data_IF_389280106977
#
_entry.id   IF_389280106977
#
_cell.length_a   1.000
_cell.length_b   1.000
_cell.length_c   1.000
_cell.angle_alpha   90.00
_cell.angle_beta   90.00
_cell.angle_gamma   90.00
#
_symmetry.space_group_name_H-M   'P 1'
#
loop_
_entity.id
_entity.type
_entity.pdbx_description
1 polymer ?
#
# COMPACT_ATOMS: atom_id res chain seq x y z
N UNK A 1 10.15 16.43 6.04
CA UNK A 1 10.55 15.37 6.92
C UNK A 1 10.96 15.12 5.43
N UNK A 2 11.38 15.32 4.48
CA UNK A 2 11.53 14.71 3.17
C UNK A 2 12.97 14.74 3.23
N UNK A 3 14.13 15.80 3.29
CA UNK A 3 15.21 15.61 2.98
C UNK A 3 15.89 14.70 3.84
N UNK A 4 15.37 14.16 4.84
CA UNK A 4 16.30 13.74 6.05
C UNK A 4 16.21 11.78 5.94
N UNK A 5 15.16 11.13 4.93
CA UNK A 5 15.38 9.83 4.83
C UNK A 5 16.09 9.58 3.49
N UNK A 6 16.18 10.66 2.19
CA UNK A 6 16.80 10.50 1.20
C UNK A 6 18.53 10.67 1.80
N UNK A 7 18.75 11.43 2.78
CA UNK A 7 20.23 11.37 3.16
C UNK A 7 20.56 10.40 3.83
N UNK A 8 19.46 9.85 4.56
CA UNK A 8 19.43 8.76 5.12
C UNK A 8 20.42 7.75 4.12
N UNK A 9 19.03 7.47 3.26
CA UNK A 9 19.78 6.52 2.01
C UNK A 9 21.03 6.62 1.56
N UNK A 10 21.65 7.47 0.72
CA UNK A 10 22.39 8.45 0.35
C UNK A 10 24.12 7.80 1.38
N UNK A 11 23.61 8.78 2.72
CA UNK A 11 25.16 8.48 3.69
C UNK A 11 25.06 6.88 3.53
N UNK A 12 24.44 5.71 3.87
CA UNK A 12 24.43 4.68 3.73
C UNK A 12 24.88 3.99 2.74
N UNK A 13 24.43 4.67 1.57
CA UNK A 13 25.03 3.94 0.49
C UNK A 13 26.61 4.02 0.68
N UNK A 14 26.99 5.87 0.61
CA UNK A 14 28.21 6.28 0.72
C UNK A 14 29.14 5.45 1.74
N UNK A 15 28.80 5.23 3.51
CA UNK A 15 29.33 4.60 4.17
C UNK A 15 29.79 2.99 3.65
N UNK A 16 28.51 2.18 3.46
CA UNK A 16 28.58 0.82 2.29
C UNK A 16 30.21 1.09 1.26
N UNK A 17 29.79 2.01 0.58
CA UNK A 17 30.63 1.92 -0.70
C UNK A 17 32.14 2.53 0.02
N UNK A 18 32.31 3.05 1.13
CA UNK A 18 33.70 3.62 1.81
C UNK A 18 34.15 2.46 2.65
N UNK A 19 33.34 1.07 2.96
CA UNK A 19 33.74 0.31 3.50
C UNK A 19 34.41 -0.79 2.71
N UNK A 20 33.72 -0.75 1.65
CA UNK A 20 34.36 -1.68 0.56
C UNK A 20 35.74 -1.23 -0.17
N UNK A 21 35.80 -0.11 -0.62
CA UNK A 21 36.72 0.13 -1.01
C UNK A 21 37.83 -0.26 0.07
N UNK A 22 37.52 0.45 1.42
CA UNK A 22 38.81 0.33 2.50
C UNK A 22 39.02 -1.21 2.37
N UNK A 23 38.01 -2.27 2.49
CA UNK A 23 38.38 -3.78 2.95
C UNK A 23 39.22 -4.39 1.34
N UNK A 24 39.07 -3.78 0.09
CA UNK A 24 39.61 -3.96 -0.95
C UNK A 24 41.12 -3.57 -1.25
N UNK A 25 41.60 -2.60 -0.33
CA UNK A 25 42.80 -2.04 0.13
C UNK A 25 43.50 -0.74 -1.06
N UNK A 26 42.03 -0.32 -1.18
CA UNK A 26 41.99 1.11 -2.00
C UNK A 26 42.77 2.28 -1.68
N UNK A 27 42.12 2.22 -0.19
CA UNK A 27 43.36 3.54 0.76
C UNK A 27 43.95 3.46 1.07
N UNK A 28 44.97 1.78 1.07
CA UNK A 28 46.66 1.37 2.06
C UNK A 28 46.75 1.31 0.55
N UNK A 29 46.65 1.69 -0.85
CA UNK A 29 47.45 1.27 -2.25
C UNK A 29 47.76 0.15 -2.41
N UNK A 30 47.21 -0.74 -1.79
CA UNK A 30 47.84 -2.48 -1.94
C UNK A 30 46.29 -3.28 -2.64
N UNK A 31 45.95 -3.07 -3.52
CA UNK A 31 45.08 -3.94 -4.05
C UNK A 31 44.87 -5.41 -3.76
N UNK A 32 43.84 -5.45 -3.51
CA UNK A 32 44.20 -7.32 -2.90
C UNK A 32 44.28 -7.97 -4.37
N UNK A 33 42.76 -7.51 -4.93
CA UNK A 33 42.81 -8.53 -6.18
C UNK A 33 41.68 -7.36 -6.86
N UNK A 34 42.35 -6.94 -8.29
CA UNK A 34 41.36 -6.17 -9.28
C UNK A 34 40.08 -6.93 -9.62
N UNK A 35 40.08 -7.94 -9.78
CA UNK A 35 38.51 -8.64 -10.40
C UNK A 35 37.82 -8.84 -8.93
N UNK A 36 37.91 -9.13 -7.97
CA UNK A 36 37.02 -8.51 -6.86
C UNK A 36 36.33 -7.36 -6.22
N UNK A 37 37.39 -6.32 -6.59
CA UNK A 37 37.41 -4.86 -6.89
C UNK A 37 36.16 -4.55 -7.65
N UNK A 38 36.38 -4.79 -8.99
CA UNK A 38 34.92 -4.87 -10.06
C UNK A 38 34.05 -5.09 -9.80
N UNK A 39 33.74 -6.40 -9.18
CA UNK A 39 32.35 -7.02 -8.96
C UNK A 39 31.89 -6.71 -7.98
N UNK A 40 32.55 -6.20 -6.92
CA UNK A 40 31.78 -5.53 -5.84
C UNK A 40 31.62 -4.25 -6.40
N UNK A 41 32.52 -3.42 -7.00
CA UNK A 41 32.21 -2.21 -7.50
C UNK A 41 30.51 -2.28 -8.75
N UNK A 42 30.75 -2.71 -9.08
CA UNK A 42 29.73 -2.97 -10.75
C UNK A 42 28.30 -3.56 -9.55
N UNK A 43 28.20 -4.40 -8.89
CA UNK A 43 27.14 -4.74 -8.12
C UNK A 43 26.65 -3.34 -7.32
N UNK A 44 27.79 -2.55 -7.06
CA UNK A 44 27.41 -1.27 -5.88
C UNK A 44 26.68 -0.12 -6.82
N UNK A 45 27.42 -0.14 -8.49
CA UNK A 45 27.04 0.78 -9.21
C UNK A 45 25.44 0.03 -9.62
N UNK A 46 25.24 -0.59 -9.87
CA UNK A 46 23.89 -1.43 -10.14
C UNK A 46 22.80 -0.71 -9.30
N UNK A 47 23.21 -1.01 -7.68
CA UNK A 47 22.19 -0.04 -6.27
C UNK A 47 22.41 1.05 -6.34
N UNK A 48 23.19 2.04 -6.63
CA UNK A 48 23.45 2.88 -6.74
C UNK A 48 22.36 3.63 -7.81
N UNK A 49 22.47 3.30 -8.86
CA UNK A 49 21.08 3.84 -10.05
C UNK A 49 20.09 3.11 -9.65
N UNK A 50 19.68 2.25 -9.53
CA UNK A 50 18.37 1.73 -8.57
C UNK A 50 17.65 2.86 -7.52
N UNK A 51 18.70 3.06 -6.44
CA UNK A 51 18.54 4.12 -5.53
C UNK A 51 18.26 5.59 -6.13
N UNK A 52 19.11 6.22 -7.21
CA UNK A 52 18.84 7.07 -7.99
C UNK A 52 17.33 7.02 -8.70
N UNK A 53 17.13 6.21 -9.34
CA UNK A 53 15.69 6.17 -9.83
C UNK A 53 14.21 6.31 -8.59
N UNK A 54 14.75 5.48 -7.66
CA UNK A 54 13.90 5.80 -6.94
C UNK A 54 13.67 6.62 -6.15
N UNK A 55 14.88 7.93 -5.53
CA UNK A 55 14.94 8.88 -5.26
C UNK A 55 14.01 10.12 -6.22
N UNK A 56 13.97 10.08 -7.73
CA UNK A 56 13.04 10.49 -8.52
C UNK A 56 11.71 10.29 -8.43
N UNK A 57 11.56 9.19 -7.93
CA UNK A 57 10.15 8.69 -8.34
C UNK A 57 9.14 9.02 -6.30
N UNK A 58 10.10 8.80 -5.64
CA UNK A 58 10.07 9.63 -3.94
C UNK A 58 9.45 10.91 -3.57
N UNK A 59 10.53 11.60 -4.68
CA UNK A 59 10.95 13.37 -5.05
C UNK A 59 9.19 13.69 -5.84
N UNK A 60 9.11 12.92 -6.11
CA UNK A 60 7.48 13.29 -7.33
C UNK A 60 6.25 12.77 -6.13
N UNK A 61 6.49 11.50 -5.38
CA UNK A 61 5.36 11.38 -4.64
C UNK A 61 5.15 12.36 -3.54
N UNK A 62 6.74 12.96 -2.94
CA UNK A 62 6.71 13.48 -2.08
C UNK A 62 6.24 15.11 -2.13
N UNK A 63 6.63 15.75 -3.34
CA UNK A 63 6.04 16.95 -4.27
C UNK A 63 4.00 16.51 -4.22
N UNK A 64 3.51 15.65 -4.03
CA UNK A 64 2.45 15.26 -3.98
C UNK A 64 1.59 15.10 -2.76
N UNK A 65 2.43 14.67 -1.80
CA UNK A 65 2.18 14.76 -0.48
C UNK A 65 2.42 15.93 0.13
N UNK A 66 2.85 16.59 -0.28
CA UNK A 66 2.82 18.08 0.16
C UNK A 66 1.97 19.11 -0.55
N UNK A 67 1.29 18.81 -1.52
CA UNK A 67 0.21 19.46 -2.73
C UNK A 67 -0.93 19.35 -1.69
N UNK A 68 -1.00 17.86 -1.12
CA UNK A 68 -2.29 17.15 -0.61
C UNK A 68 -2.46 18.03 1.12
N UNK A 69 -1.30 17.93 1.65
CA UNK A 69 -0.98 18.70 3.04
C UNK A 69 -1.48 20.30 3.01
N UNK A 70 -0.58 20.70 2.08
CA UNK A 70 -0.67 21.98 1.95
C UNK A 70 -2.56 22.26 1.80
N UNK A 71 -3.27 21.54 0.79
CA UNK A 71 -4.77 21.70 0.17
C UNK A 71 -5.45 21.47 1.65
N UNK A 72 -5.26 20.37 2.56
CA UNK A 72 -5.58 20.24 3.72
C UNK A 72 -5.65 21.25 4.62
N UNK A 73 -4.61 21.28 5.03
CA UNK A 73 -4.54 22.79 5.93
C UNK A 73 -5.52 24.25 5.14
N UNK A 74 -5.02 24.39 3.68
CA UNK A 74 -6.01 25.47 3.45
C UNK A 74 -7.39 25.56 3.62
N UNK A 75 -7.78 24.38 3.43
CA UNK A 75 -9.26 23.83 3.75
C UNK A 75 -10.06 24.16 4.96
N UNK A 76 -9.38 23.26 5.92
CA UNK A 76 -9.50 23.61 7.25
C UNK A 76 -9.48 24.82 8.20
N UNK A 77 -8.56 25.47 7.20
CA UNK A 77 -8.40 27.24 7.57
C UNK A 77 -9.72 27.82 7.12
N UNK A 78 -9.61 27.54 5.91
CA UNK A 78 -10.92 28.39 5.39
C UNK A 78 -12.05 28.03 5.72
N UNK A 79 -12.50 26.63 6.36
CA UNK A 79 -13.29 26.53 6.76
C UNK A 79 -14.07 26.97 8.29
N UNK A 80 -12.39 27.13 8.79
CA UNK A 80 -12.58 27.47 10.26
C UNK A 80 -12.83 28.81 10.58
N UNK A 81 -12.70 29.55 9.29
CA UNK A 81 -13.11 31.67 9.26
C UNK A 81 -14.33 31.63 8.61
N UNK A 82 -14.92 30.39 8.08
CA UNK A 82 -16.46 31.14 7.16
C UNK A 82 -17.65 29.81 7.96
N UNK A 83 -17.08 29.31 8.32
CA UNK A 83 -17.79 28.42 9.09
C UNK A 83 -19.03 27.52 8.60
N UNK A 84 -18.94 27.46 7.10
CA UNK A 84 -19.72 27.23 6.22
C UNK A 84 -19.04 26.20 5.51
N UNK A 85 -19.90 25.14 4.74
CA UNK A 85 -19.54 23.94 3.55
C UNK A 85 -19.05 25.33 2.33
N UNK A 86 -17.66 24.49 1.64
CA UNK A 86 -16.80 25.33 0.42
C UNK A 86 -16.95 24.91 -0.41
N UNK A 87 -18.07 24.00 -0.39
CA UNK A 87 -18.10 23.85 -2.22
C UNK A 87 -18.47 24.67 -3.04
N UNK A 88 -19.26 25.52 -2.49
CA UNK A 88 -19.40 26.67 -3.56
C UNK A 88 -18.37 27.68 -3.87
N UNK A 89 -16.94 27.56 -3.56
CA UNK A 89 -15.77 28.03 -3.74
C UNK A 89 -15.10 26.99 -4.27
N UNK A 90 -14.92 25.69 -4.00
CA UNK A 90 -14.07 24.73 -4.79
C UNK A 90 -15.12 24.09 -5.82
N UNK A 91 -16.03 24.12 -6.59
CA UNK A 91 -17.07 23.09 -7.18
C UNK A 91 -16.47 24.24 -8.96
N UNK A 92 -15.68 25.04 -8.93
CA UNK A 92 -15.22 26.07 -10.17
C UNK A 92 -14.01 26.21 -10.02
N UNK A 93 -13.04 25.53 -9.12
CA UNK A 93 -11.67 26.05 -8.96
C UNK A 93 -10.50 25.12 -9.60
N UNK A 94 -10.19 25.61 -10.75
CA UNK A 94 -9.02 25.16 -11.90
C UNK A 94 -8.11 24.35 -11.44
N UNK A 95 -7.54 24.83 -10.17
CA UNK A 95 -6.13 24.09 -9.68
C UNK A 95 -6.38 24.48 -7.84
N UNK A 96 -6.57 23.40 -7.71
CA UNK A 96 -5.94 23.06 -5.27
C UNK A 96 -5.30 23.13 -5.23
N UNK A 97 -4.55 22.24 -5.52
CA UNK A 97 -3.09 21.57 -5.34
C UNK A 97 -1.72 22.05 -5.87
N UNK A 98 -2.30 22.61 -7.02
CA UNK A 98 -0.54 23.26 -7.54
C UNK A 98 0.03 22.07 -8.31
N UNK A 99 -0.05 20.56 -8.24
CA UNK A 99 0.34 19.36 -8.26
C UNK A 99 -0.57 18.64 -9.93
N UNK A 100 0.13 18.76 -10.75
CA UNK A 100 -0.39 18.14 -12.22
C UNK A 100 -1.55 17.25 -12.17
N UNK A 101 -1.21 16.06 -11.57
CA UNK A 101 -1.84 14.76 -11.01
C UNK A 101 -3.29 15.19 -10.64
N UNK A 102 -3.14 15.60 -9.57
CA UNK A 102 -3.66 15.77 -8.50
C UNK A 102 -5.07 16.83 -9.02
N UNK A 103 -4.37 17.70 -9.86
CA UNK A 103 -5.64 18.53 -10.11
C UNK A 103 -6.00 18.28 -11.27
N UNK A 104 -5.70 17.52 -12.13
CA UNK A 104 -6.38 17.06 -13.31
C UNK A 104 -7.19 15.75 -12.57
N UNK A 105 -7.20 14.98 -11.59
CA UNK A 105 -8.20 13.43 -10.89
C UNK A 105 -9.03 14.99 -10.45
N UNK A 106 -8.91 16.22 -10.10
CA UNK A 106 -9.51 16.91 -9.12
C UNK A 106 -10.94 17.64 -10.51
N UNK A 107 -10.40 17.93 -11.65
CA UNK A 107 -11.38 18.64 -12.46
C UNK A 107 -12.37 17.24 -12.69
N UNK A 108 -11.56 15.93 -13.40
CA UNK A 108 -12.74 14.84 -13.57
C UNK A 108 -13.41 14.76 -12.56
N UNK A 109 -13.10 14.36 -11.15
CA UNK A 109 -14.25 14.88 -10.23
C UNK A 109 -15.29 15.74 -10.33
N UNK A 110 -14.86 17.08 -10.68
CA UNK A 110 -15.52 18.19 -10.48
C UNK A 110 -16.55 18.10 -11.97
N UNK A 111 -15.75 17.33 -13.37
CA UNK A 111 -16.80 17.17 -14.30
C UNK A 111 -18.19 16.28 -14.03
N UNK A 112 -17.14 15.67 -13.40
CA UNK A 112 -18.35 13.94 -12.79
C UNK A 112 -19.83 14.64 -11.63
N UNK A 113 -19.00 15.41 -10.94
CA UNK A 113 -19.89 16.10 -10.11
C UNK A 113 -21.05 17.35 -10.56
N UNK A 114 -20.78 18.22 -11.55
CA UNK A 114 -21.31 18.97 -12.47
C UNK A 114 -22.54 17.98 -13.16
N UNK A 115 -22.60 16.58 -13.50
CA UNK A 115 -23.70 15.94 -14.15
C UNK A 115 -24.18 15.72 -13.38
N UNK A 116 -24.33 15.27 -12.24
CA UNK A 116 -25.51 15.41 -10.87
C UNK A 116 -25.74 17.05 -10.29
N UNK A 117 -25.48 18.08 -11.06
CA UNK A 117 -26.40 19.37 -11.06
C UNK A 117 -27.56 19.50 -11.76
N UNK A 118 -28.82 19.59 -11.12
CA UNK A 118 -29.73 19.75 -11.89
C UNK A 118 -30.22 20.98 -11.97
N UNK A 119 -31.30 22.04 -12.17
CA UNK A 119 -31.77 23.23 -12.09
C UNK A 119 -32.48 23.21 -10.71
N UNK A 120 -32.39 22.31 -10.54
CA UNK A 120 -33.51 22.04 -8.67
C UNK A 120 -32.08 21.80 -7.47
N UNK A 121 -30.98 22.21 -8.05
CA UNK A 121 -29.58 21.40 -6.95
C UNK A 121 -29.07 19.93 -7.69
N UNK A 122 -28.11 19.78 -6.34
CA UNK A 122 -27.62 18.41 -6.51
C UNK A 122 -28.21 17.09 -6.20
N UNK A 123 -28.47 16.51 -7.52
CA UNK A 123 -29.31 15.20 -7.48
C UNK A 123 -28.19 13.86 -6.70
N UNK A 124 -27.17 13.91 -7.16
CA UNK A 124 -26.35 12.88 -6.41
C UNK A 124 -25.13 13.38 -5.90
N UNK A 125 -24.38 12.83 -5.49
CA UNK A 125 -22.83 13.08 -5.06
C UNK A 125 -21.96 11.38 -5.44
N UNK A 126 -20.96 12.04 -6.32
CA UNK A 126 -19.74 11.02 -6.09
C UNK A 126 -18.85 11.23 -5.44
N UNK A 127 -17.99 10.03 -5.06
CA UNK A 127 -17.25 10.20 -3.61
C UNK A 127 -15.65 10.80 -4.56
N UNK A 128 -15.23 11.41 -3.66
CA UNK A 128 -13.68 12.28 -3.84
C UNK A 128 -12.53 11.10 -4.73
N UNK A 129 -12.76 9.87 -3.21
CA UNK A 129 -12.16 8.73 -3.59
C UNK A 129 -11.94 7.92 -4.81
N UNK A 130 -13.05 8.00 -5.37
CA UNK A 130 -12.92 7.71 -6.84
C UNK A 130 -11.52 8.22 -7.61
N UNK A 131 -11.48 9.74 -7.36
CA UNK A 131 -10.21 9.91 -8.58
C UNK A 131 -9.19 9.99 -7.52
N UNK A 132 -9.37 10.41 -6.77
CA UNK A 132 -7.72 10.97 -5.44
C UNK A 132 -7.93 9.70 -4.63
N UNK A 133 -7.14 8.59 -5.54
CA UNK A 133 -7.48 7.07 -4.10
C UNK A 133 -5.26 7.03 -3.79
N UNK A 134 -5.29 5.98 -3.46
CA UNK A 134 -4.01 5.29 -3.05
C UNK A 134 -3.69 4.71 -4.65
N UNK A 135 -4.25 4.09 -5.41
CA UNK A 135 -3.67 3.91 -7.18
C UNK A 135 -2.94 5.11 -7.78
N UNK A 136 -3.54 6.50 -7.58
CA UNK A 136 -3.09 7.51 -8.08
C UNK A 136 -1.47 7.86 -7.30
N UNK A 137 -1.89 7.45 -6.00
CA UNK A 137 -0.47 7.99 -5.11
C UNK A 137 0.78 6.98 -5.47
N UNK A 138 0.38 5.50 -5.92
CA UNK A 138 1.27 4.46 -6.57
C UNK A 138 1.80 4.61 -8.06
N UNK A 139 0.70 5.41 -8.47
CA UNK A 139 1.25 5.13 -9.68
C UNK A 139 2.08 7.04 -10.18
N UNK A 140 2.10 7.91 -9.37
CA UNK A 140 3.18 8.83 -9.11
C UNK A 140 4.16 8.35 -8.67
N UNK A 141 4.03 7.53 -7.44
CA UNK A 141 5.44 7.18 -6.76
C UNK A 141 6.08 6.04 -7.15
N UNK A 142 5.52 5.30 -8.29
CA UNK A 142 5.68 3.90 -9.10
C UNK A 142 5.70 3.07 -8.35
N UNK A 143 4.54 2.97 -7.57
CA UNK A 143 5.14 1.64 -6.26
C UNK A 143 5.15 0.73 -7.21
N UNK A 144 4.89 -0.08 -8.35
CA UNK A 144 5.20 -1.10 -9.21
C UNK A 144 6.40 -1.43 -9.01
N UNK A 145 7.02 -0.49 -9.56
CA UNK A 145 9.24 -0.21 -9.51
C UNK A 145 9.53 -0.40 -8.20
N UNK A 146 9.40 0.48 -7.18
CA UNK A 146 9.76 0.58 -6.34
C UNK A 146 10.02 -0.86 -5.38
N UNK A 147 8.49 -1.37 -5.05
CA UNK A 147 8.25 -2.13 -4.23
C UNK A 147 9.34 -3.60 -4.94
N UNK A 148 9.42 -3.85 -5.45
CA UNK A 148 10.22 -5.08 -6.63
C UNK A 148 11.95 -4.71 -6.46
N UNK A 149 12.10 -3.31 -6.12
CA UNK A 149 13.68 -2.92 -6.14
C UNK A 149 14.32 -3.97 -4.52
N UNK A 150 13.44 -4.07 -3.40
CA UNK A 150 14.27 -4.58 -2.39
C UNK A 150 14.67 -6.50 -2.82
N UNK A 151 13.24 -6.91 -3.74
CA UNK A 151 13.95 -8.20 -4.07
C UNK A 151 15.19 -8.07 -4.94
N UNK A 152 15.18 -7.33 -6.43
CA UNK A 152 15.82 -7.29 -7.15
C UNK A 152 17.40 -6.81 -6.44
N UNK A 153 17.81 -6.48 -5.17
CA UNK A 153 18.29 -6.16 -4.41
C UNK A 153 19.45 -7.45 -3.98
N UNK A 154 18.10 -8.15 -3.45
CA UNK A 154 18.87 -9.68 -3.02
C UNK A 154 19.33 -10.37 -3.74
N UNK A 155 18.32 -10.45 -4.76
CA UNK A 155 18.87 -11.12 -6.26
C UNK A 155 20.14 -10.90 -6.63
N UNK A 156 20.17 -9.30 -6.82
CA UNK A 156 21.56 -9.08 -7.31
C UNK A 156 22.90 -9.93 -6.11
N UNK A 157 22.50 -9.56 -4.75
CA UNK A 157 23.66 -9.96 -3.83
C UNK A 157 23.67 -11.69 -3.87
N UNK A 158 22.76 -12.09 -4.29
CA UNK A 158 22.70 -14.12 -4.72
C UNK A 158 23.38 -13.82 -6.01
N UNK A 159 23.65 -13.42 -6.79
CA UNK A 159 23.91 -13.28 -7.88
C UNK A 159 25.52 -13.13 -7.73
N UNK A 160 26.05 -12.29 -7.12
CA UNK A 160 27.10 -12.23 -7.08
C UNK A 160 28.00 -13.00 -5.83
N UNK A 161 27.08 -13.85 -5.01
CA UNK A 161 27.58 -14.98 -4.70
C UNK A 161 28.36 -16.04 -5.07
N UNK A 162 27.05 -16.20 -6.32
CA UNK A 162 27.43 -17.35 -7.92
C UNK A 162 28.85 -16.64 -8.24
N UNK A 163 29.03 -15.74 -8.51
CA UNK A 163 29.77 -14.81 -9.54
C UNK A 163 31.38 -14.99 -8.60
N UNK A 164 31.20 -14.52 -7.42
CA UNK A 164 32.44 -14.94 -6.60
C UNK A 164 32.93 -16.48 -6.47
N UNK A 165 31.75 -16.95 -6.56
CA UNK A 165 32.42 -18.73 -6.11
C UNK A 165 32.68 -19.39 -7.03
N UNK A 166 32.23 -19.08 -8.69
CA UNK A 166 32.85 -19.42 -9.92
C UNK A 166 33.87 -19.38 -10.22
N UNK A 167 34.45 -17.69 -10.28
CA UNK A 167 35.38 -17.47 -9.84
C UNK A 167 36.54 -17.92 -9.30
N UNK A 168 36.47 -18.15 -8.01
CA UNK A 168 36.99 -18.53 -7.53
C UNK A 168 37.20 -20.05 -7.17
N UNK A 169 36.48 -21.26 -8.46
CA UNK A 169 36.23 -22.36 -8.30
C UNK A 169 37.07 -22.48 -9.54
N UNK A 170 36.76 -21.21 -10.70
CA UNK A 170 37.59 -21.62 -12.24
C UNK A 170 38.99 -21.89 -11.91
N UNK A 171 40.03 -20.87 -10.85
CA UNK A 171 40.92 -20.81 -10.35
C UNK A 171 41.69 -22.45 -10.01
N UNK A 172 40.72 -22.69 -9.51
CA UNK A 172 41.14 -24.12 -8.81
C UNK A 172 41.28 -25.15 -9.00
N UNK A 173 42.47 -25.29 -10.09
CA UNK A 173 42.74 -26.12 -11.05
C UNK A 173 44.26 -26.90 -11.03
N UNK A 174 44.67 -28.72 -10.95
CA UNK A 174 45.88 -28.99 -10.35
C UNK A 174 45.76 -30.39 -10.44
N UNK A 175 46.62 -31.16 -11.05
CA UNK A 175 46.75 -32.36 -10.29
C UNK A 175 47.59 -33.05 -9.46
N UNK A 176 48.44 -31.91 -8.90
CA UNK A 176 49.28 -32.29 -7.91
C UNK A 176 48.87 -31.51 -6.69
N UNK A 177 49.49 -32.30 -5.58
CA UNK A 177 49.41 -31.76 -4.03
C UNK A 177 49.62 -29.87 -4.02
N UNK A 178 51.23 -29.87 -4.68
CA UNK A 178 51.72 -28.06 -4.31
C UNK A 178 50.58 -27.49 -5.30
N UNK A 179 50.10 -27.68 -6.36
CA UNK A 179 49.77 -27.08 -7.00
C UNK A 179 47.81 -26.05 -6.44
N UNK A 180 47.37 -27.31 -6.01
CA UNK A 180 46.47 -27.45 -5.38
C UNK A 180 46.31 -26.05 -4.18
N UNK A 181 47.47 -26.44 -3.21
CA UNK A 181 47.77 -25.53 -2.15
C UNK A 181 48.18 -23.95 -2.67
N UNK A 182 48.84 -24.02 -3.76
CA UNK A 182 48.61 -22.46 -4.23
C UNK A 182 47.39 -21.87 -4.81
N UNK A 183 46.33 -22.80 -5.30
CA UNK A 183 45.01 -22.06 -5.51
C UNK A 183 44.30 -21.92 -4.36
N UNK A 184 44.26 -22.44 -2.91
CA UNK A 184 43.85 -22.09 -2.25
C UNK A 184 43.34 -20.12 -1.75
N UNK A 185 44.33 -19.80 -1.76
CA UNK A 185 44.37 -18.37 -1.89
C UNK A 185 43.38 -17.71 -2.81
N UNK A 186 43.52 -17.62 -4.23
CA UNK A 186 41.92 -17.47 -5.31
C UNK A 186 40.92 -17.61 -4.84
N UNK A 187 40.52 -19.03 -4.03
CA UNK A 187 39.50 -19.93 -3.45
C UNK A 187 39.12 -18.88 -2.30
N UNK A 188 39.72 -18.64 -1.86
CA UNK A 188 39.23 -17.76 -1.06
C UNK A 188 39.48 -16.29 -0.92
N UNK A 189 39.86 -15.48 -1.49
CA UNK A 189 39.41 -14.81 -2.51
C UNK A 189 37.95 -14.70 -3.47
N UNK A 190 37.65 -15.39 -4.09
CA UNK A 190 36.15 -15.96 -4.82
C UNK A 190 35.17 -16.09 -3.46
N UNK A 191 35.59 -16.41 -2.53
CA UNK A 191 34.52 -16.14 -1.38
C UNK A 191 34.48 -15.36 -0.58
N UNK A 192 35.46 -14.30 -0.33
CA UNK A 192 35.11 -13.13 -0.13
C UNK A 192 34.46 -11.97 -0.76
N UNK A 193 34.56 -12.29 -2.36
CA UNK A 193 33.36 -11.32 -2.90
C UNK A 193 32.20 -11.94 -2.65
N UNK A 194 32.41 -13.29 -2.79
CA UNK A 194 30.66 -13.84 -2.64
C UNK A 194 29.54 -13.21 -1.21
N UNK A 195 30.68 -13.79 -0.24
CA UNK A 195 30.40 -12.97 1.36
C UNK A 195 29.27 -11.69 1.02
N UNK A 196 30.84 -10.83 0.78
CA UNK A 196 30.90 -9.23 0.53
C UNK A 196 29.51 -8.73 -0.35
N UNK A 197 28.87 -9.26 -0.99
CA UNK A 197 28.00 -9.17 -2.19
C UNK A 197 26.72 -9.95 -1.67
N UNK A 198 26.50 -10.70 -1.09
CA UNK A 198 25.46 -11.17 -0.16
C UNK A 198 25.55 -10.14 1.05
N UNK A 199 26.05 -9.91 1.97
CA UNK A 199 26.01 -9.29 3.08
C UNK A 199 25.18 -7.33 2.56
N UNK A 200 25.89 -6.80 1.37
CA UNK A 200 25.65 -5.48 1.36
C UNK A 200 24.52 -5.81 0.48
N UNK A 201 23.88 -7.11 -0.59
CA UNK A 201 22.63 -7.04 -1.19
C UNK A 201 21.64 -6.74 -0.37
N UNK A 202 21.46 -8.24 0.54
CA UNK A 202 20.74 -8.12 1.82
C UNK A 202 20.32 -7.03 2.57
N UNK A 203 21.85 -6.50 2.74
CA UNK A 203 21.40 -5.40 3.90
C UNK A 203 20.62 -3.62 2.68
N UNK A 204 21.17 -3.71 2.14
CA UNK A 204 20.31 -2.60 1.06
C UNK A 204 18.82 -2.87 0.91
N UNK A 205 18.61 -4.17 0.64
CA UNK A 205 17.44 -4.65 0.30
C UNK A 205 16.33 -4.25 1.74
N UNK A 206 17.19 -4.67 3.02
CA UNK A 206 16.30 -4.60 4.33
C UNK A 206 16.17 -3.01 4.56
N UNK A 207 16.97 -2.21 4.34
CA UNK A 207 17.00 -0.56 4.68
C UNK A 207 16.09 -0.22 3.09
N UNK A 208 16.41 -0.34 2.08
CA UNK A 208 15.69 0.24 1.14
C UNK A 208 13.74 -0.13 1.99
N UNK A 209 13.59 -1.10 1.75
CA UNK A 209 11.83 -1.91 1.53
C UNK A 209 11.55 -1.29 3.33
N UNK A 210 12.19 -0.79 4.11
CA UNK A 210 11.66 0.11 5.56
C UNK A 210 11.42 1.26 5.15
N UNK A 211 12.55 1.76 4.45
CA UNK A 211 12.58 3.30 3.72
C UNK A 211 10.72 3.13 3.14
N UNK A 212 10.62 2.38 2.00
CA UNK A 212 9.88 2.89 1.04
C UNK A 212 8.22 2.44 2.21
N UNK A 213 8.09 1.54 2.44
CA UNK A 213 6.85 1.13 3.37
C UNK A 213 6.71 2.13 4.38
N UNK A 214 8.09 3.02 4.82
CA UNK A 214 7.35 3.92 6.08
C UNK A 214 7.25 4.98 4.48
N UNK A 215 7.72 5.78 3.61
CA UNK A 215 7.07 6.57 2.86
C UNK A 215 6.02 6.06 2.18
N UNK A 216 5.28 5.10 1.84
CA UNK A 216 3.97 4.92 1.35
C UNK A 216 3.10 5.38 2.30
N UNK A 217 3.28 4.33 3.44
CA UNK A 217 2.01 4.65 5.01
C UNK A 217 1.92 5.93 5.43
N UNK A 218 3.42 7.08 4.83
CA UNK A 218 3.07 8.44 5.38
C UNK A 218 2.04 8.80 4.03
N UNK A 219 2.41 8.73 2.94
CA UNK A 219 1.49 9.23 2.09
C UNK A 219 0.20 8.85 1.96
N UNK A 220 -0.08 7.33 2.22
CA UNK A 220 -1.44 7.02 2.36
C UNK A 220 -1.94 7.77 3.74
N UNK A 221 -1.60 8.09 4.60
CA UNK A 221 -2.09 8.94 5.83
C UNK A 221 -2.69 9.91 5.57
N UNK A 222 -1.43 11.13 4.76
CA UNK A 222 -1.80 12.69 4.35
C UNK A 222 -2.52 12.36 3.32
N UNK A 223 -2.91 11.21 2.33
CA UNK A 223 -3.94 10.78 1.77
C UNK A 223 -5.53 10.99 2.38
N UNK A 224 -5.66 10.04 3.08
CA UNK A 224 -6.69 9.95 4.49
C UNK A 224 -6.96 11.05 5.17
N UNK A 225 -6.14 12.04 5.36
CA UNK A 225 -6.49 13.13 6.36
C UNK A 225 -6.60 14.18 5.42
N UNK A 226 -6.76 14.07 3.96
CA UNK A 226 -7.06 14.91 3.09
C UNK A 226 -8.56 14.50 2.54
N UNK A 227 -8.53 13.35 2.22
CA UNK A 227 -10.22 12.91 1.78
C UNK A 227 -10.78 13.05 2.90
N UNK A 228 -10.52 12.86 4.29
CA UNK A 228 -11.68 13.10 5.18
C UNK A 228 -12.33 14.79 5.72
N UNK A 229 -10.66 15.52 5.75
CA UNK A 229 -10.88 17.14 5.79
C UNK A 229 -11.66 17.39 4.63
N UNK A 230 -11.82 16.79 3.41
CA UNK A 230 -12.59 17.09 2.37
C UNK A 230 -14.27 17.14 2.70
N UNK A 231 -14.28 15.90 2.71
CA UNK A 231 -15.41 15.43 3.44
C UNK A 231 -16.20 15.80 3.95
N UNK A 232 -15.62 16.29 5.03
CA UNK A 232 -16.30 17.57 6.33
C UNK A 232 -16.20 18.65 5.85
N UNK A 233 -15.56 19.43 5.48
CA UNK A 233 -15.11 20.82 4.81
C UNK A 233 -15.77 20.92 3.71
N UNK A 234 -15.73 20.39 2.59
CA UNK A 234 -16.14 20.62 0.75
C UNK A 234 -17.46 19.84 0.60
N UNK A 235 -17.10 18.71 0.71
CA UNK A 235 -18.30 17.84 -0.04
C UNK A 235 -19.94 18.45 0.24
N UNK A 236 -20.55 18.30 -0.48
CA UNK A 236 -22.48 19.10 0.03
C UNK A 236 -22.48 17.39 0.72
N UNK A 237 -23.78 17.80 1.05
CA UNK A 237 -24.31 16.65 1.92
C UNK A 237 -25.58 16.63 1.08
N UNK A 238 -26.01 15.32 0.38
CA UNK A 238 -26.49 15.45 -0.05
C UNK A 238 -27.98 15.05 0.58
N UNK A 239 -28.39 15.98 1.64
CA UNK A 239 -29.20 16.11 2.57
C UNK A 239 -29.34 17.32 3.21
N UNK A 240 -28.45 18.39 2.33
CA UNK A 240 -28.98 19.55 3.24
C UNK A 240 -30.25 20.40 2.06
N UNK A 241 -31.05 19.68 1.44
CA UNK A 241 -32.31 19.46 1.21
C UNK A 241 -33.78 19.65 2.38
N UNK A 242 -32.67 18.98 3.55
CA UNK A 242 -33.33 18.93 5.21
C UNK A 242 -33.53 20.73 4.94
N UNK A 243 -33.29 21.70 4.36
CA UNK A 243 -33.58 22.89 4.68
C UNK A 243 -34.29 23.19 3.81
N UNK A 244 -34.21 22.88 2.82
CA UNK A 244 -34.96 23.30 1.45
C UNK A 244 -36.47 22.14 1.57
N UNK A 245 -36.45 20.97 2.12
CA UNK A 245 -37.55 20.36 2.44
C UNK A 245 -37.94 20.79 3.81
N UNK A 246 -37.64 20.97 4.43
CA UNK A 246 -37.70 21.62 5.72
C UNK A 246 -38.38 23.78 5.37
N UNK A 247 -37.83 24.26 4.31
CA UNK A 247 -38.85 25.59 4.05
C UNK A 247 -40.11 24.61 2.95
N UNK A 248 -39.88 23.65 2.32
CA UNK A 248 -40.66 23.12 1.66
C UNK A 248 -41.68 23.01 2.52
N UNK A 249 -41.43 21.76 3.75
CA UNK A 249 -42.43 21.32 4.45
C UNK A 249 -43.17 22.93 5.39
N UNK A 250 -42.26 23.68 5.41
CA UNK A 250 -43.35 24.90 6.07
C UNK A 250 -43.81 25.55 5.45
N UNK A 251 -43.29 25.83 4.56
CA UNK A 251 -44.47 26.56 3.16
C UNK A 251 -45.93 25.63 2.83
N UNK A 252 -45.43 24.43 2.97
CA UNK A 252 -46.63 23.49 2.62
C UNK A 252 -47.42 23.26 4.09
N UNK A 253 -46.99 23.30 5.16
CA UNK A 253 -47.72 24.08 6.72
C UNK A 253 -47.97 24.89 6.24
N UNK A 254 -47.70 26.19 6.09
CA UNK A 254 -48.37 27.17 5.94
C UNK A 254 -49.73 27.61 4.51
N UNK A 255 -49.47 26.82 4.01
CA UNK A 255 -50.53 26.59 2.50
C UNK A 255 -51.51 25.65 3.23
N UNK A 256 -51.20 24.40 4.07
CA UNK A 256 -52.35 24.02 4.58
C UNK A 256 -53.09 24.51 5.79
N UNK A 257 -52.42 25.48 6.92
CA UNK A 257 -53.10 26.54 7.24
C UNK A 257 -53.86 27.86 7.24
N UNK A 258 -53.27 28.17 5.84
CA UNK A 258 -54.22 29.06 5.23
C UNK A 258 -55.41 28.32 4.37
N UNK A 259 -55.10 27.25 3.98
CA UNK A 259 -56.39 25.97 3.97
C UNK A 259 -57.47 25.65 4.49
N UNK A 260 -57.01 25.53 5.81
CA UNK A 260 -57.60 25.23 6.87
C UNK A 260 -58.23 26.64 7.19
N UNK A 261 -57.70 27.39 7.43
CA UNK A 261 -58.46 28.77 7.75
C UNK A 261 -59.25 29.22 7.08
N UNK A 262 -59.15 29.32 5.20
CA UNK A 262 -60.40 29.22 4.11
C UNK A 262 -61.36 28.00 4.53
N UNK A 263 -61.37 27.09 4.59
CA UNK A 263 -62.26 26.10 5.15
C UNK A 263 -62.80 26.49 6.30
N UNK A 264 -62.30 27.05 7.22
CA UNK A 264 -62.87 27.39 8.78
C UNK A 264 -63.86 28.72 8.38
N UNK A 265 -63.39 29.84 7.45
CA UNK A 265 -64.32 31.01 7.42
C UNK A 265 -64.95 30.76 6.45
N UNK A 266 -65.12 29.54 5.14
CA UNK A 266 -65.93 29.00 4.65
C UNK A 266 -67.13 28.12 5.69
N UNK A 267 -66.92 27.63 6.74
CA UNK A 267 -67.57 27.49 7.23
C UNK A 267 -68.77 28.20 8.46
N UNK A 268 -67.88 29.19 8.55
CA UNK A 268 -68.46 30.16 9.34
C UNK A 268 -69.72 31.03 8.56
N UNK A 269 -69.08 30.70 7.23
CA UNK A 269 -70.40 31.82 6.36
C UNK A 269 -71.38 31.37 5.60
N UNK A 270 -71.87 29.92 6.24
CA UNK A 270 -72.94 29.29 5.15
C UNK A 270 -73.94 28.08 6.31
N UNK A 271 -74.36 27.98 7.32
CA UNK A 271 -75.15 27.27 7.98
C UNK A 271 -76.80 26.65 7.08
N UNK A 272 -76.74 27.64 5.60
CA UNK A 272 -77.95 26.50 5.25
C UNK A 272 -77.34 25.58 3.74
N UNK A 273 -76.32 25.27 3.54
CA UNK A 273 -76.04 24.30 2.12
C UNK A 273 -75.11 23.49 2.47
N UNK A 274 -75.24 22.83 3.38
CA UNK A 274 -73.69 22.57 4.32
C UNK A 274 -73.34 21.12 3.51
N UNK A 275 -74.45 20.06 2.69
CA UNK A 275 -74.10 18.83 2.45
C UNK A 275 -73.63 18.76 1.26
N UNK A 276 -74.00 19.71 -0.19
CA UNK A 276 -73.60 19.15 -1.14
C UNK A 276 -71.79 20.46 -1.53
N UNK A 277 -71.69 21.20 -0.36
CA UNK A 277 -70.67 21.69 -0.40
C UNK A 277 -68.82 20.91 0.31
N UNK A 278 -69.54 20.13 1.30
CA UNK A 278 -69.01 18.76 1.92
C UNK A 278 -68.28 18.04 0.95
N UNK A 279 -69.07 17.32 0.35
CA UNK A 279 -68.41 16.32 -0.71
C UNK A 279 -67.65 16.94 -1.97
N UNK A 280 -68.22 18.24 -2.35
CA UNK A 280 -66.95 18.44 -3.27
C UNK A 280 -65.56 19.02 -2.76
N UNK A 281 -65.81 19.46 -1.08
CA UNK A 281 -64.34 19.77 -0.56
C UNK A 281 -63.38 18.38 -0.13
N UNK A 282 -64.39 17.09 0.50
CA UNK A 282 -63.53 15.91 0.77
C UNK A 282 -63.34 15.49 -0.40
N UNK A 283 -63.87 15.32 -1.70
CA UNK A 283 -63.33 14.95 -3.01
C UNK A 283 -62.43 15.75 -3.78
N UNK A 284 -62.26 17.28 -3.61
CA UNK A 284 -61.17 17.34 -3.75
C UNK A 284 -59.69 17.51 -3.63
N UNK A 285 -60.04 17.40 -1.75
CA UNK A 285 -59.16 17.40 -1.05
C UNK A 285 -58.32 15.78 -1.21
N UNK A 286 -59.50 14.84 -1.38
CA UNK A 286 -58.88 13.71 -1.06
C UNK A 286 -57.71 13.15 -2.82
N UNK A 287 -58.25 14.20 -3.80
CA UNK A 287 -58.02 14.01 -4.82
C UNK A 287 -56.18 15.12 -4.72
N UNK A 288 -55.84 15.76 -3.74
CA UNK A 288 -54.96 16.26 -3.83
C UNK A 288 -53.89 15.86 -3.03
N UNK A 289 -54.68 15.25 -1.88
CA UNK A 289 -53.87 14.09 -1.45
C UNK A 289 -52.90 12.82 -2.48
N UNK A 290 -54.17 12.18 -2.58
CA UNK A 290 -53.52 11.26 -3.83
C UNK A 290 -52.94 11.98 -4.85
N UNK A 291 -52.79 12.75 -5.58
CA UNK A 291 -51.88 13.22 -7.04
C UNK A 291 -50.28 13.32 -5.77
N UNK A 292 -50.56 14.28 -4.97
CA UNK A 292 -49.30 14.41 -4.31
C UNK A 292 -48.54 13.47 -3.36
N UNK A 293 -49.49 12.69 -2.52
CA UNK A 293 -48.90 11.82 -1.81
C UNK A 293 -48.50 10.41 -2.48
N UNK A 294 -49.42 10.37 -3.41
CA UNK A 294 -49.10 8.92 -4.33
C UNK A 294 -47.98 8.67 -5.33
N UNK A 295 -47.40 9.85 -5.59
CA UNK A 295 -46.29 9.96 -6.23
C UNK A 295 -45.21 9.69 -5.11
N UNK A 296 -45.35 10.16 -4.24
CA UNK A 296 -43.97 10.58 -3.22
C UNK A 296 -43.81 9.20 -1.88
N UNK A 297 -44.77 7.89 -1.84
CA UNK A 297 -45.12 6.89 -1.92
C UNK A 297 -44.75 5.93 -2.70
N UNK A 298 -44.59 5.97 -3.95
CA UNK A 298 -43.84 5.62 -4.93
C UNK A 298 -42.72 5.55 -5.23
N UNK A 299 -42.06 6.73 -4.80
CA UNK A 299 -40.57 7.19 -4.79
C UNK A 299 -40.01 6.68 -3.44
N UNK A 300 -40.76 6.20 -2.66
CA UNK A 300 -40.17 5.94 -1.05
C UNK A 300 -40.05 4.35 -1.30
N UNK A 301 -41.49 3.86 -2.24
CA UNK A 301 -41.34 2.07 -1.87
C UNK A 301 -40.14 1.55 -2.95
N UNK A 302 -40.21 1.97 -4.10
CA UNK A 302 -39.11 2.43 -4.77
C UNK A 302 -37.40 2.64 -4.27
N UNK A 303 -37.35 3.60 -3.06
CA UNK A 303 -35.94 3.90 -2.41
C UNK A 303 -35.53 2.66 -1.58
N UNK A 304 -36.58 2.64 -1.20
CA UNK A 304 -36.87 1.01 0.14
C UNK A 304 -36.61 -0.18 -0.31
N UNK A 305 -37.11 -0.30 -1.91
CA UNK A 305 -36.74 -1.64 -2.38
C UNK A 305 -35.33 -1.98 -2.69
N UNK A 306 -34.79 -0.54 -3.45
CA UNK A 306 -33.01 -0.18 -3.61
C UNK A 306 -32.49 -0.74 -2.41
N UNK A 307 -32.66 -0.26 -1.26
CA UNK A 307 -32.29 0.08 -0.28
C UNK A 307 -32.42 -1.76 0.44
N UNK A 308 -33.45 -2.23 0.35
CA UNK A 308 -33.39 -3.71 0.15
C UNK A 308 -32.63 -4.94 -0.71
N UNK A 309 -32.75 -4.08 -1.50
CA UNK A 309 -32.12 -5.44 -2.34
C UNK A 309 -30.54 -4.75 -2.43
N UNK A 310 -30.05 -3.48 -2.23
CA UNK A 310 -28.93 -3.21 -1.75
C UNK A 310 -28.13 -4.15 -0.37
N UNK A 311 -28.76 -4.38 0.62
CA UNK A 311 -28.91 -4.88 1.92
C UNK A 311 -28.37 -6.61 1.68
N UNK A 312 -29.34 -6.79 0.99
CA UNK A 312 -29.14 -8.40 0.30
C UNK A 312 -28.46 -8.80 -0.35
N UNK A 313 -27.29 -7.66 -0.68
CA UNK A 313 -26.03 -7.87 -1.79
C UNK A 313 -24.77 -8.39 -0.58
N UNK A 314 -25.10 -7.27 0.29
CA UNK A 314 -23.99 -6.84 1.17
C UNK A 314 -24.32 -7.92 2.14
N UNK A 315 -25.00 -8.49 2.53
CA UNK A 315 -25.42 -9.72 3.03
C UNK A 315 -24.77 -10.90 3.04
N UNK A 316 -24.49 -10.99 1.27
CA UNK A 316 -24.35 -12.42 0.21
C UNK A 316 -23.01 -11.78 0.47
N UNK A 317 -22.42 -10.59 -0.23
CA UNK A 317 -20.55 -9.96 0.20
C UNK A 317 -20.02 -10.43 1.93
N UNK A 318 -20.75 -10.58 2.67
CA UNK A 318 -20.46 -10.63 4.10
C UNK A 318 -20.39 -12.46 4.15
N UNK A 319 -20.92 -12.75 3.59
CA UNK A 319 -20.89 -14.46 3.61
C UNK A 319 -20.01 -15.20 2.80
N UNK A 320 -19.91 -14.29 1.77
CA UNK A 320 -18.83 -14.96 0.92
C UNK A 320 -17.23 -14.67 1.35
N UNK A 321 -17.46 -13.45 1.89
CA UNK A 321 -16.06 -13.08 2.85
C UNK A 321 -15.31 -13.69 3.94
N UNK A 322 -16.52 -14.37 4.93
CA UNK A 322 -16.67 -14.92 5.66
C UNK A 322 -16.07 -16.73 5.66
N UNK A 323 -16.37 -17.46 4.21
CA UNK A 323 -16.16 -18.54 3.77
C UNK A 323 -14.60 -18.28 3.60
N UNK A 324 -14.14 -17.44 2.58
CA UNK A 324 -12.96 -16.76 2.10
C UNK A 324 -12.23 -17.04 3.20
N UNK A 325 -12.68 -16.30 4.48
CA UNK A 325 -11.32 -15.88 5.87
C UNK A 325 -11.76 -17.37 6.38
N UNK A 326 -12.35 -18.32 6.39
CA UNK A 326 -12.08 -19.94 7.19
C UNK A 326 -11.71 -20.21 6.34
N UNK A 327 -11.63 -21.11 4.92
CA UNK A 327 -10.52 -21.15 4.10
C UNK A 327 -8.84 -20.70 4.25
N UNK A 328 -9.15 -19.69 4.28
CA UNK A 328 -7.57 -18.73 4.62
C UNK A 328 -6.95 -19.53 6.16
N UNK A 329 -7.74 -19.33 6.62
CA UNK A 329 -7.62 -19.93 8.02
C UNK A 329 -6.98 -21.98 8.38
N UNK A 330 -8.12 -22.16 7.62
CA UNK A 330 -7.82 -24.09 7.37
C UNK A 330 -6.91 -24.01 6.89
N UNK A 331 -6.32 -22.96 5.57
CA UNK A 331 -5.11 -23.60 4.55
C UNK A 331 -3.78 -23.07 5.77
N UNK A 332 -4.12 -22.11 6.31
CA UNK A 332 -3.12 -21.56 6.95
C UNK A 332 -2.67 -22.84 8.24
N UNK A 333 -3.40 -23.41 9.05
CA UNK A 333 -3.34 -24.42 10.08
C UNK A 333 -2.63 -25.69 9.09
N UNK A 334 -3.02 -25.79 7.54
CA UNK A 334 -2.04 -26.97 7.45
C UNK A 334 -1.18 -26.93 6.84
N UNK A 335 -0.40 -25.67 6.91
CA UNK A 335 1.08 -25.17 6.21
C UNK A 335 1.40 -24.80 7.86
N UNK A 336 1.19 -24.28 9.10
CA UNK A 336 1.31 -25.01 9.92
C UNK A 336 1.92 -26.51 10.32
N UNK A 337 1.26 -27.03 10.61
CA UNK A 337 1.58 -28.42 10.27
C UNK A 337 2.22 -28.93 9.73
N UNK A 338 2.31 -28.96 8.26
CA UNK A 338 3.44 -29.20 7.48
C UNK A 338 4.46 -28.54 7.92
N UNK A 339 4.62 -27.00 8.12
CA UNK A 339 6.15 -26.81 8.74
C UNK A 339 5.94 -27.26 9.55
N UNK A 340 5.67 -27.83 10.61
CA UNK A 340 6.12 -28.54 12.01
C UNK A 340 6.59 -29.87 11.59
N UNK A 341 5.66 -30.75 10.69
CA UNK A 341 5.88 -32.11 10.64
C UNK A 341 7.81 -31.54 9.13
N UNK A 342 7.93 -30.96 8.82
CA UNK A 342 9.34 -30.82 7.95
C UNK A 342 10.93 -30.44 9.38
N UNK A 343 10.06 -29.39 10.11
CA UNK A 343 11.17 -29.08 11.19
C UNK A 343 11.40 -30.42 11.99
N UNK A 344 10.52 -30.74 12.21
CA UNK A 344 10.41 -32.39 13.17
C UNK A 344 11.61 -33.28 11.72
N UNK A 345 11.44 -33.41 10.55
CA UNK A 345 12.10 -34.32 10.25
C UNK A 345 13.23 -33.46 9.87
N UNK A 346 13.50 -32.62 9.73
CA UNK A 346 14.63 -31.73 9.49
C UNK A 346 15.81 -32.16 10.62
N UNK A 347 15.15 -31.85 11.84
CA UNK A 347 15.97 -32.51 13.08
C UNK A 347 16.08 -33.92 13.40
N UNK A 348 15.80 -34.19 13.04
CA UNK A 348 16.04 -36.28 12.94
C UNK A 348 17.14 -36.39 12.14
N UNK A 349 17.30 -35.26 10.89
CA UNK A 349 18.18 -35.45 9.91
C UNK A 349 19.47 -34.78 10.18
N UNK A 350 19.51 -33.85 11.30
CA UNK A 350 20.53 -33.46 11.45
C UNK A 350 21.47 -34.24 12.88
N UNK A 351 20.34 -34.92 13.25
CA UNK A 351 20.86 -35.85 14.53
C UNK A 351 21.61 -36.95 14.27
N UNK A 352 21.25 -37.67 12.65
CA UNK A 352 21.88 -38.72 11.97
C UNK A 352 22.92 -38.26 11.32
N UNK A 353 22.98 -36.91 10.88
CA UNK A 353 24.18 -36.40 10.40
C UNK A 353 25.32 -36.87 11.03
N UNK A 354 24.81 -35.70 12.34
CA UNK A 354 25.87 -35.70 13.68
C UNK A 354 26.42 -37.04 13.91
N UNK A 355 25.52 -38.26 13.99
CA UNK A 355 26.17 -39.65 14.54
C UNK A 355 26.72 -40.02 13.17
N UNK A 356 26.59 -39.72 11.86
CA UNK A 356 27.23 -40.47 11.21
C UNK A 356 28.82 -39.80 10.70
N UNK A 357 28.76 -38.30 11.15
CA UNK A 357 30.00 -37.88 11.40
C UNK A 357 30.45 -38.12 12.41
N UNK A 358 30.12 -38.39 13.30
CA UNK A 358 31.03 -39.34 14.67
C UNK A 358 31.70 -40.74 14.83
N UNK A 359 30.97 -41.25 13.53
CA UNK A 359 31.06 -42.91 13.17
C UNK A 359 32.62 -42.11 12.40
N UNK A 360 32.21 -41.67 11.28
CA UNK A 360 33.01 -41.51 10.34
C UNK A 360 34.79 -40.97 10.89
N UNK A 361 34.74 -40.05 12.18
CA UNK A 361 35.68 -39.53 12.79
C UNK A 361 36.42 -40.60 13.45
N UNK A 362 35.78 -41.70 13.93
CA UNK A 362 36.26 -42.89 15.03
C UNK A 362 36.91 -43.58 14.44
N UNK A 363 36.25 -44.04 13.04
CA UNK A 363 36.49 -45.04 11.69
C UNK A 363 38.22 -44.32 11.52
N UNK A 364 38.18 -42.81 11.01
CA UNK A 364 39.40 -41.90 10.72
C UNK A 364 40.53 -42.20 12.31
N UNK A 365 39.83 -42.17 13.23
CA UNK A 365 41.28 -42.79 14.42
C UNK A 365 41.49 -44.03 14.45
N UNK A 366 40.78 -44.82 14.05
CA UNK A 366 41.03 -46.23 14.25
C UNK A 366 41.93 -46.76 13.41
N UNK A 367 41.99 -46.16 12.05
CA UNK A 367 42.73 -46.26 10.61
C UNK A 367 43.70 -45.46 11.17
N UNK A 368 44.05 -44.55 11.54
CA UNK A 368 45.03 -43.68 12.03
C UNK A 368 46.09 -44.50 12.98
N UNK A 369 45.25 -45.20 13.74
CA UNK A 369 46.11 -46.09 14.59
C UNK A 369 46.51 -46.94 14.05
N UNK A 370 45.47 -47.82 13.27
CA UNK A 370 46.12 -48.89 12.86
C UNK A 370 47.44 -48.26 11.57
N UNK A 371 47.23 -47.56 10.60
CA UNK A 371 48.70 -47.30 10.43
C UNK A 371 50.03 -46.80 10.84
N UNK A 372 50.12 -46.35 12.19
CA UNK A 372 50.53 -45.91 12.76
C UNK A 372 51.45 -47.19 13.49
N UNK A 373 50.47 -48.49 14.10
CA UNK A 373 50.93 -49.57 14.46
C UNK A 373 51.46 -50.26 13.23
N UNK A 374 51.03 -50.39 11.87
CA UNK A 374 51.83 -50.69 10.88
C UNK A 374 53.35 -50.34 10.58
N UNK A 375 53.36 -48.69 10.73
CA UNK A 375 54.73 -48.42 10.38
C UNK A 375 55.50 -48.15 12.14
N UNK A 376 54.96 -48.79 12.87
CA UNK A 376 55.74 -49.13 14.27
C UNK A 376 56.52 -50.66 13.95
N UNK A 377 55.40 -51.15 13.51
CA UNK A 377 56.26 -52.64 12.83
C UNK A 377 57.05 -52.82 11.34
N UNK A 378 56.81 -52.07 10.85
CA UNK A 378 57.95 -52.03 9.57
C UNK A 378 59.04 -51.65 10.07
N UNK A 379 59.32 -50.66 10.69
CA UNK A 379 60.30 -49.45 11.13
C UNK A 379 61.20 -50.80 12.30
N UNK A 380 60.91 -52.03 12.89
CA UNK A 380 60.91 -53.09 13.92
C UNK A 380 61.69 -54.10 12.81
N UNK A 381 61.51 -54.28 11.70
CA UNK A 381 61.80 -55.65 11.01
C UNK A 381 62.99 -54.67 9.92
N UNK A 382 63.39 -53.59 9.93
CA UNK A 382 64.60 -52.78 9.15
C UNK A 382 65.69 -52.76 10.17
#
# INVERSE_FOLDING_TARGET
>A
MKNKIYFILFLFYFLVLGFILHLNGVFSGEITSHANLFINLGCLLIIGILFLISAVSFTKLARCVDALSDATYSIYKRYQETGKNLWGEYRDKKSVFGHPELDDAFVRYQKRMRGYTTKRGLSDTCDLEEYINEDLLDQIGSSHFNSNISGTMTGLGILGTFVGLSLGLGAFSGNDIFTISDNVGPLLDGMKVAFHTSVYGIFFSLVFNFVYRSIMAYSYRELSEFQSCYRECVMPSVGSNADENSKAMLVYQANMANSMKAILDLLKGTAADQSAGMERILREFVRQLSDTMGSDFEKLGKSLNEACDAQAIYSRNYQSMENTTRELLEASRGLMETLDHTMTRQERFSKELKNQQEMLSRACDTLNEDISNQLYTFNQMR
#
